data_IF_814767838559
#
_entry.id   IF_814767838559
#
_cell.length_a   1.000
_cell.length_b   1.000
_cell.length_c   1.000
_cell.angle_alpha   90.00
_cell.angle_beta   90.00
_cell.angle_gamma   90.00
#
_symmetry.space_group_name_H-M   'P 1'
#
loop_
_entity.id
_entity.type
_entity.pdbx_description
1 polymer ?
#
# COMPACT_ATOMS: atom_id res chain seq x y z
N UNK A 1 2.05 17.35 -20.61
CA UNK A 1 0.98 17.87 -19.98
C UNK A 1 -0.25 16.18 -20.64
N UNK A 2 -0.25 15.42 -21.52
CA UNK A 2 -0.90 13.88 -21.29
C UNK A 2 -0.11 13.33 -20.30
N UNK A 3 0.98 13.37 -19.18
CA UNK A 3 1.64 12.71 -18.33
C UNK A 3 0.85 13.34 -16.92
N UNK A 4 0.58 14.45 -16.36
CA UNK A 4 -0.14 14.55 -15.30
C UNK A 4 -1.50 14.27 -15.54
N UNK A 5 -1.48 14.49 -16.61
CA UNK A 5 -3.39 13.45 -16.27
C UNK A 5 -3.45 11.97 -16.30
N UNK A 6 -2.44 11.16 -17.22
CA UNK A 6 -2.27 9.91 -16.82
C UNK A 6 -2.29 9.65 -15.52
N UNK A 7 -1.22 10.58 -14.33
CA UNK A 7 -0.81 10.76 -13.03
C UNK A 7 -2.14 10.89 -11.98
N UNK A 8 -2.70 11.41 -12.27
CA UNK A 8 -4.22 11.97 -11.57
C UNK A 8 -5.57 10.81 -12.04
N UNK A 9 -5.42 10.38 -12.98
CA UNK A 9 -6.52 9.16 -13.40
C UNK A 9 -5.77 8.08 -12.44
N UNK A 10 -4.24 7.48 -12.63
CA UNK A 10 -3.93 6.49 -11.63
C UNK A 10 -3.57 6.86 -10.68
N UNK A 11 -3.92 7.67 -10.08
CA UNK A 11 -3.58 8.33 -8.42
C UNK A 11 -5.09 8.01 -8.07
N UNK A 12 -5.52 8.46 -8.76
CA UNK A 12 -7.23 8.29 -8.59
C UNK A 12 -7.89 7.18 -8.68
N UNK A 13 -7.78 6.23 -9.00
CA UNK A 13 -8.02 4.63 -8.91
C UNK A 13 -7.57 4.05 -8.22
N UNK A 14 -5.89 4.29 -7.95
CA UNK A 14 -5.02 3.31 -6.73
C UNK A 14 -5.30 3.70 -5.66
N UNK A 15 -5.80 5.10 -5.49
CA UNK A 15 -6.76 5.58 -3.64
C UNK A 15 -7.70 4.95 -3.87
N UNK A 16 -9.23 4.61 -4.52
CA UNK A 16 -10.21 4.31 -4.61
C UNK A 16 -10.38 2.70 -3.71
N UNK A 17 -8.66 2.14 -5.09
CA UNK A 17 -9.06 0.65 -4.93
C UNK A 17 -8.97 0.08 -3.98
N UNK A 18 -9.48 -0.22 -2.98
CA UNK A 18 -8.86 -1.26 -1.46
C UNK A 18 -7.94 -1.99 -1.65
N UNK A 19 -6.43 -1.58 -1.20
CA UNK A 19 -5.60 -1.97 -0.92
C UNK A 19 -5.08 -2.22 0.81
N UNK A 20 -3.96 -3.08 0.50
CA UNK A 20 -3.89 -3.66 2.32
C UNK A 20 -3.92 -2.62 3.59
N UNK A 21 -3.47 -1.34 2.70
CA UNK A 21 -3.39 -0.07 3.77
C UNK A 21 -4.60 0.36 3.89
N UNK A 22 -5.37 0.62 2.83
CA UNK A 22 -6.91 0.98 2.96
C UNK A 22 -7.98 0.01 3.97
N UNK A 23 -7.71 -0.96 3.89
CA UNK A 23 -8.25 -2.15 4.57
C UNK A 23 -7.74 -2.00 5.90
N UNK A 24 -6.37 -1.97 6.14
CA UNK A 24 -6.04 -1.77 7.68
C UNK A 24 -6.59 -0.62 8.55
N UNK A 25 -6.53 0.62 7.49
CA UNK A 25 -7.23 1.97 8.05
C UNK A 25 -8.85 1.24 8.21
N UNK A 26 -9.37 0.88 7.51
CA UNK A 26 -11.26 0.64 7.59
C UNK A 26 -11.22 0.02 8.61
N UNK A 27 -10.66 -1.63 8.82
CA UNK A 27 -10.80 -2.44 9.90
C UNK A 27 -10.03 -1.59 11.66
N UNK A 28 -8.59 -0.67 11.56
CA UNK A 28 -9.04 0.32 12.75
C UNK A 28 -9.38 0.94 13.09
N UNK A 29 -10.09 1.39 12.28
CA UNK A 29 -11.69 3.02 12.51
C UNK A 29 -12.96 2.27 13.18
N UNK A 30 -13.41 1.23 13.35
CA UNK A 30 -14.18 0.73 14.00
C UNK A 30 -13.74 0.28 15.93
N UNK A 31 -12.21 -0.05 15.66
CA UNK A 31 -11.76 -0.56 17.01
C UNK A 31 -10.99 0.27 18.05
N UNK A 32 -10.18 1.65 17.26
CA UNK A 32 -9.55 2.45 17.55
C UNK A 32 -10.19 3.63 17.83
N UNK A 33 -9.46 4.04 18.69
CA UNK A 33 -9.36 6.01 18.92
C UNK A 33 -9.43 6.87 17.71
N UNK A 34 -10.18 8.08 17.05
CA UNK A 34 -9.64 8.65 15.90
C UNK A 34 -8.05 8.87 15.57
N UNK A 35 -7.59 9.20 16.51
CA UNK A 35 -6.33 9.72 17.11
C UNK A 35 -5.41 8.77 16.39
N UNK A 36 -4.99 7.46 16.43
CA UNK A 36 -4.45 6.40 16.26
C UNK A 36 -4.82 6.36 14.43
N UNK A 37 -5.33 6.13 14.32
CA UNK A 37 -6.39 5.82 12.51
C UNK A 37 -5.72 7.25 12.10
N UNK A 38 -6.06 8.85 12.67
CA UNK A 38 -4.85 9.55 11.60
C UNK A 38 -3.46 9.49 11.43
N UNK A 39 -2.93 9.16 12.52
CA UNK A 39 -1.59 8.89 12.09
C UNK A 39 -1.44 7.75 11.37
N UNK A 40 -2.10 6.54 11.21
CA UNK A 40 -1.74 5.69 10.14
C UNK A 40 -2.07 5.95 8.71
N UNK A 41 -3.18 7.34 8.43
CA UNK A 41 -3.33 7.86 6.98
C UNK A 41 -2.09 9.13 6.78
N UNK A 42 -1.71 9.69 7.49
CA UNK A 42 -0.68 10.35 7.64
C UNK A 42 0.62 9.41 7.14
N UNK A 43 0.67 8.20 7.75
CA UNK A 43 1.87 7.57 7.38
C UNK A 43 1.85 7.40 6.19
N UNK A 44 0.65 6.33 5.57
CA UNK A 44 0.33 6.12 4.49
C UNK A 44 0.60 7.21 3.68
N UNK A 45 -0.18 8.28 3.43
CA UNK A 45 -0.26 9.12 2.67
C UNK A 45 1.47 9.87 2.88
N UNK A 46 2.38 10.16 3.36
CA UNK A 46 3.53 10.29 3.45
C UNK A 46 4.55 9.49 2.92
N UNK A 47 4.19 8.09 3.18
CA UNK A 47 5.05 7.04 2.39
C UNK A 47 4.88 6.66 0.67
N UNK A 48 3.38 6.89 0.32
CA UNK A 48 2.96 7.17 -0.70
C UNK A 48 3.72 8.52 -1.45
N UNK A 49 3.70 9.49 -0.94
CA UNK A 49 4.41 10.70 -1.37
C UNK A 49 6.19 11.12 -1.58
N UNK A 50 6.70 9.96 -0.32
CA UNK A 50 7.75 9.40 -0.56
C UNK A 50 7.95 8.59 -1.77
N UNK A 51 7.57 7.35 -2.10
CA UNK A 51 7.86 7.04 -3.24
C UNK A 51 7.48 7.62 -4.58
N UNK A 52 6.38 8.30 -4.65
CA UNK A 52 6.68 8.88 -5.70
C UNK A 52 7.61 9.93 -6.04
N UNK A 53 8.14 10.64 -4.59
CA UNK A 53 8.93 11.44 -4.74
C UNK A 53 10.21 11.03 -5.39
N UNK A 54 11.09 10.11 -4.42
CA UNK A 54 11.76 8.92 -4.90
C UNK A 54 12.42 8.75 -6.08
N UNK A 55 11.14 7.87 -6.61
CA UNK A 55 10.64 7.46 -8.52
C UNK A 55 10.79 8.37 -9.39
N UNK A 56 10.71 10.23 -8.73
CA UNK A 56 10.40 11.13 -9.78
C UNK A 56 11.69 11.74 -9.65
N UNK A 57 12.34 11.74 -8.88
CA UNK A 57 13.99 11.90 -8.57
C UNK A 57 14.65 11.18 -9.77
N UNK A 58 14.07 10.39 -10.05
CA UNK A 58 15.15 9.60 -11.13
C UNK A 58 15.50 8.05 -10.89
N UNK A 59 14.91 7.98 -9.43
CA UNK A 59 15.01 6.13 -9.45
C UNK A 59 14.34 5.42 -9.93
N UNK A 60 13.18 5.84 -10.84
CA UNK A 60 12.52 5.49 -11.38
C UNK A 60 12.80 5.13 -12.78
N UNK A 61 13.87 6.07 -13.70
CA UNK A 61 14.83 5.74 -14.96
C UNK A 61 15.96 4.91 -14.76
N UNK A 62 16.56 4.67 -13.54
CA UNK A 62 17.42 3.93 -12.87
C UNK A 62 16.88 2.30 -13.07
N UNK A 63 15.56 2.10 -12.60
CA UNK A 63 14.88 0.75 -12.60
C UNK A 63 14.72 0.28 -14.12
N UNK A 64 13.96 1.54 -14.74
CA UNK A 64 13.96 0.81 -16.04
C UNK A 64 14.99 0.64 -16.65
N UNK A 65 16.19 0.62 -16.26
CA UNK A 65 17.64 -0.06 -17.07
C UNK A 65 18.28 -1.12 -16.59
N UNK A 66 17.64 -1.57 -15.65
CA UNK A 66 17.90 -3.23 -15.22
C UNK A 66 16.43 -3.95 -15.02
N UNK A 67 15.89 -3.97 -15.83
CA UNK A 67 14.39 -5.15 -16.35
C UNK A 67 14.91 -6.18 -15.25
N UNK A 68 15.99 -6.94 -14.48
CA UNK A 68 15.69 -7.86 -14.14
C UNK A 68 15.70 -7.64 -12.90
N UNK A 69 15.95 -6.76 -12.06
CA UNK A 69 15.75 -6.02 -11.00
C UNK A 69 14.03 -5.62 -10.83
N UNK A 70 13.77 -5.01 -11.94
CA UNK A 70 11.91 -4.70 -11.84
C UNK A 70 11.31 -5.70 -11.43
N UNK A 71 11.25 -7.07 -12.62
CA UNK A 71 11.03 -8.48 -12.47
C UNK A 71 10.97 -9.07 -10.95
N UNK A 72 12.19 -8.82 -11.12
CA UNK A 72 12.31 -9.35 -9.18
C UNK A 72 11.53 -8.89 -8.34
N UNK A 73 11.94 -7.88 -7.91
CA UNK A 73 11.14 -7.17 -6.99
C UNK A 73 9.25 -7.00 -7.56
N UNK A 74 8.53 -6.40 -8.56
CA UNK A 74 7.40 -7.29 -8.83
C UNK A 74 6.75 -8.63 -8.63
N UNK A 75 7.71 -9.66 -8.58
CA UNK A 75 7.26 -10.57 -8.48
C UNK A 75 7.54 -11.14 -6.78
N UNK A 76 8.59 -11.00 -6.35
CA UNK A 76 8.44 -10.43 -5.15
C UNK A 76 7.54 -10.42 -4.31
N UNK A 77 6.61 -8.93 -4.56
CA UNK A 77 5.75 -8.04 -4.15
C UNK A 77 4.64 -9.27 -4.26
N UNK A 78 4.24 -9.25 -5.64
CA UNK A 78 3.36 -10.11 -5.95
C UNK A 78 3.02 -11.30 -4.45
N UNK A 79 4.09 -12.19 -4.34
CA UNK A 79 4.44 -13.55 -3.72
C UNK A 79 4.26 -12.98 -2.24
N UNK A 80 4.70 -11.44 -1.76
CA UNK A 80 4.15 -11.57 -0.48
C UNK A 80 2.77 -10.68 -0.02
N UNK A 81 2.53 -10.38 -1.17
CA UNK A 81 0.76 -9.61 -0.96
C UNK A 81 0.00 -11.19 -1.05
N UNK A 82 0.07 -12.28 -1.60
CA UNK A 82 -0.39 -13.40 -2.06
C UNK A 82 -0.76 -14.07 -0.44
N UNK A 83 0.89 -14.00 0.26
CA UNK A 83 1.56 -14.93 1.18
C UNK A 83 0.59 -13.66 2.38
N UNK A 84 0.64 -12.50 2.83
CA UNK A 84 -0.32 -11.54 3.58
C UNK A 84 -1.71 -11.56 3.12
N UNK A 85 -2.23 -12.57 2.36
CA UNK A 85 -3.66 -12.74 2.18
C UNK A 85 -3.56 -13.42 2.74
N UNK A 86 -3.27 -14.91 2.54
CA UNK A 86 -3.33 -16.09 2.84
C UNK A 86 -3.34 -16.13 4.34
N UNK A 87 -2.41 -15.43 5.17
CA UNK A 87 -2.28 -15.25 6.58
C UNK A 87 -3.53 -14.77 7.11
N UNK A 88 -4.10 -13.74 6.44
CA UNK A 88 -5.71 -13.08 7.04
C UNK A 88 -6.83 -14.21 6.49
N UNK A 89 -6.71 -14.54 5.49
CA UNK A 89 -8.00 -15.54 5.38
C UNK A 89 -7.37 -16.89 6.48
N UNK A 90 -6.83 -17.14 6.91
CA UNK A 90 -6.73 -18.12 7.48
C UNK A 90 -6.68 -17.64 9.60
N UNK A 91 -6.56 -16.11 9.55
CA UNK A 91 -7.30 -15.57 10.44
C UNK A 91 -7.71 -16.37 11.62
N UNK A 92 -7.77 -16.90 12.64
CA UNK A 92 -8.92 -17.18 13.33
C UNK A 92 -8.63 -16.12 14.61
N UNK A 93 -9.94 -15.33 14.88
CA UNK A 93 -9.65 -14.68 15.88
C UNK A 93 -9.99 -15.62 17.46
N UNK A 94 -9.28 -15.53 18.06
CA UNK A 94 -9.43 -15.80 19.24
C UNK A 94 -10.28 -14.97 20.33
N UNK A 95 -11.48 -15.61 20.51
CA UNK A 95 -12.32 -15.43 21.27
C UNK A 95 -12.67 -15.88 22.21
N UNK A 96 -11.58 -15.96 23.27
CA UNK A 96 -11.40 -17.50 24.26
C UNK A 96 -10.60 -16.25 25.60
N UNK A 97 -10.37 -15.02 25.66
CA UNK A 97 -9.51 -14.40 26.78
C UNK A 97 -10.45 -13.77 27.71
N UNK A 98 -11.85 -13.12 27.73
CA UNK A 98 -12.37 -11.99 27.94
C UNK A 98 -14.02 -12.32 28.57
N UNK A 99 -13.71 -13.59 28.54
CA UNK A 99 -15.00 -13.63 29.36
C UNK A 99 -14.85 -13.99 30.96
#
# INVERSE_FOLDING_TARGET
METILAFCAFSFVASITPGPTNFLILSTSHQFSIKKTLGLIFGGSIGAASLVLITGLGIGTTLNEYPKIQLILSFTGGIWLSYIGWKIFNYRPDLESKI
#
